data_IF_174832619188
#
_entry.id   IF_174832619188
#
_cell.length_a   1.000
_cell.length_b   1.000
_cell.length_c   1.000
_cell.angle_alpha   90.00
_cell.angle_beta   90.00
_cell.angle_gamma   90.00
#
_symmetry.space_group_name_H-M   'P 1'
#
loop_
_entity.id
_entity.type
_entity.pdbx_description
1 polymer ?
#
# COMPACT_ATOMS: atom_id res chain seq x y z
N UNK A 1 -1.79 -13.43 3.90
CA UNK A 1 -0.65 -12.51 2.97
C UNK A 1 0.80 -12.58 3.60
N UNK A 2 1.49 -13.55 3.33
CA UNK A 2 2.13 -13.03 4.80
C UNK A 2 3.65 -13.47 3.73
N UNK A 3 4.30 -13.84 2.31
CA UNK A 3 5.28 -14.25 1.94
C UNK A 3 5.81 -12.95 0.76
N UNK A 4 4.88 -12.62 0.54
CA UNK A 4 5.02 -11.66 -0.87
C UNK A 4 6.10 -10.54 -1.13
N UNK A 5 6.81 -10.12 0.77
CA UNK A 5 7.83 -9.34 -0.05
C UNK A 5 8.80 -9.91 0.23
N UNK A 6 9.18 -11.08 0.49
CA UNK A 6 10.44 -12.22 0.64
C UNK A 6 10.95 -12.43 -1.14
N UNK A 7 9.93 -13.15 -1.88
CA UNK A 7 9.84 -13.02 -2.91
C UNK A 7 10.60 -12.12 -4.52
N UNK A 8 9.96 -10.96 -4.01
CA UNK A 8 9.76 -9.82 -5.18
C UNK A 8 11.16 -9.38 -4.93
N UNK A 9 11.70 -8.96 -3.98
CA UNK A 9 13.06 -8.22 -3.38
C UNK A 9 13.88 -9.23 -3.98
N UNK A 10 14.07 -10.24 -3.71
CA UNK A 10 15.76 -11.55 -3.94
C UNK A 10 15.22 -11.51 -5.33
N UNK A 11 14.24 -12.09 -6.44
CA UNK A 11 14.29 -12.24 -7.58
C UNK A 11 14.69 -11.07 -8.71
N UNK A 12 14.37 -9.57 -8.31
CA UNK A 12 14.85 -8.67 -9.36
C UNK A 12 16.06 -7.65 -8.36
N UNK A 13 16.79 -8.06 -6.87
CA UNK A 13 17.78 -7.12 -6.88
C UNK A 13 17.12 -5.78 -6.91
N UNK A 14 15.84 -5.19 -5.85
CA UNK A 14 15.57 -4.06 -6.14
C UNK A 14 15.98 -3.27 -4.46
N UNK A 15 15.88 -2.02 -4.57
CA UNK A 15 15.89 -1.40 -3.13
C UNK A 15 14.39 -1.23 -2.47
N UNK A 16 14.78 -0.54 -1.34
CA UNK A 16 13.01 -0.36 -0.88
C UNK A 16 12.72 0.90 -1.54
N UNK A 17 13.16 1.80 -1.93
CA UNK A 17 13.13 3.11 -2.76
C UNK A 17 12.65 2.38 -4.21
N UNK A 18 13.06 1.84 -4.52
CA UNK A 18 12.40 0.84 -6.26
C UNK A 18 11.01 0.42 -5.80
N UNK A 19 10.32 0.08 -4.78
CA UNK A 19 9.06 -0.40 -4.44
C UNK A 19 7.97 0.05 -3.61
N UNK A 20 6.95 0.07 -4.11
CA UNK A 20 5.68 0.74 -3.66
C UNK A 20 4.90 -0.47 -3.50
N UNK A 21 4.61 -0.17 -2.23
CA UNK A 21 3.35 -1.20 -1.63
C UNK A 21 2.49 -0.44 -1.25
N UNK A 22 1.12 -1.37 -2.05
CA UNK A 22 -0.23 -0.94 -1.92
C UNK A 22 -0.81 -1.96 -0.83
N UNK A 23 -1.32 -1.68 -0.50
CA UNK A 23 -2.04 -2.34 0.86
C UNK A 23 -3.56 -1.49 1.69
N UNK A 24 -4.14 -2.57 2.39
CA UNK A 24 -5.71 -2.08 2.89
C UNK A 24 -5.12 -1.68 4.47
N UNK A 25 -6.23 -0.28 4.69
CA UNK A 25 -6.40 0.51 5.49
C UNK A 25 -7.28 0.44 6.28
N UNK A 26 -7.23 -0.24 7.74
CA UNK A 26 -7.85 0.02 9.08
C UNK A 26 -8.35 1.23 9.31
N UNK A 27 -7.33 2.33 9.35
CA UNK A 27 -7.47 3.60 9.99
C UNK A 27 -8.18 4.65 9.32
N UNK A 28 -8.41 4.60 8.02
CA UNK A 28 -8.81 5.16 6.64
C UNK A 28 -10.32 4.49 6.46
N UNK A 29 -11.51 5.17 6.34
CA UNK A 29 -12.73 4.78 5.81
C UNK A 29 -12.76 4.67 4.15
N UNK A 30 -13.28 3.45 4.08
CA UNK A 30 -13.72 3.25 2.36
C UNK A 30 -13.97 4.42 1.76
N UNK A 31 -13.04 4.75 0.29
CA UNK A 31 -13.03 5.46 -0.66
C UNK A 31 -11.64 6.40 -0.25
N UNK A 32 -11.44 6.39 1.13
CA UNK A 32 -9.77 7.11 1.13
C UNK A 32 -8.66 6.88 0.89
N UNK A 33 -7.45 7.78 0.37
CA UNK A 33 -6.28 6.33 -0.05
C UNK A 33 -5.42 7.41 0.49
N UNK A 34 -4.30 7.29 1.15
CA UNK A 34 -3.70 8.05 1.21
C UNK A 34 -1.73 7.57 0.45
N UNK A 35 -0.69 8.42 -0.35
CA UNK A 35 0.26 7.79 -0.96
C UNK A 35 1.57 8.54 0.46
N UNK A 36 2.51 7.57 0.99
CA UNK A 36 3.32 8.15 2.03
C UNK A 36 4.93 6.99 1.80
N UNK A 37 5.74 8.35 1.95
CA UNK A 37 7.14 7.55 1.23
C UNK A 37 7.49 7.13 3.07
N UNK A 38 8.20 5.74 2.67
CA UNK A 38 8.65 5.40 4.18
C UNK A 38 7.77 5.03 5.48
N UNK A 39 8.11 4.67 6.54
CA UNK A 39 7.65 4.75 8.38
C UNK A 39 7.89 3.66 8.47
N UNK A 40 6.52 3.40 9.58
CA UNK A 40 6.77 1.51 10.46
C UNK A 40 5.30 1.24 9.66
N UNK A 41 5.10 -0.09 10.49
CA UNK A 41 4.25 -1.15 9.71
C UNK A 41 3.34 -1.11 10.14
N UNK A 42 2.87 -0.08 11.34
CA UNK A 42 1.67 0.08 12.18
C UNK A 42 0.45 -1.02 11.99
N UNK A 43 1.58 -2.47 12.23
CA UNK A 43 0.60 -3.89 12.74
C UNK A 43 0.72 -4.39 11.39
N UNK A 44 0.84 -3.87 10.21
CA UNK A 44 0.24 -5.01 8.84
C UNK A 44 1.37 -5.76 8.64
N UNK A 45 0.56 -7.07 8.16
CA UNK A 45 1.69 -8.33 8.80
C UNK A 45 2.37 -7.80 7.35
N UNK A 46 1.89 -7.52 6.04
CA UNK A 46 2.96 -7.48 4.69
C UNK A 46 3.58 -6.40 4.55
N UNK A 47 3.56 -5.56 5.44
CA UNK A 47 4.41 -3.81 5.66
C UNK A 47 5.40 -4.51 6.16
N UNK A 48 5.42 -5.11 7.50
CA UNK A 48 6.26 -6.17 8.43
C UNK A 48 7.37 -6.57 7.26
N UNK A 49 6.51 -7.80 6.34
CA UNK A 49 7.21 -8.59 5.92
C UNK A 49 8.54 -7.77 4.83
N UNK A 50 7.77 -6.77 4.24
CA UNK A 50 8.47 -6.09 3.13
C UNK A 50 9.96 -5.32 3.94
N UNK A 51 9.29 -4.63 4.66
CA UNK A 51 10.49 -4.09 6.04
C UNK A 51 11.99 -5.08 6.16
N UNK A 52 11.38 -6.28 6.70
CA UNK A 52 12.21 -6.94 6.75
C UNK A 52 12.80 -7.44 5.46
N UNK A 53 12.63 -8.14 4.56
CA UNK A 53 13.19 -8.49 3.26
C UNK A 53 13.95 -7.58 2.41
N UNK A 54 14.04 -5.79 2.71
CA UNK A 54 14.25 -5.41 2.63
C UNK A 54 15.37 -4.45 3.16
N UNK A 55 15.07 -5.03 4.31
CA UNK A 55 16.19 -4.28 5.45
C UNK A 55 15.81 -2.60 5.61
N UNK A 56 14.86 -2.18 5.35
CA UNK A 56 14.98 -0.39 4.62
C UNK A 56 13.20 -1.06 4.99
N UNK A 57 13.04 0.64 5.25
CA UNK A 57 10.94 1.19 5.64
C UNK A 57 11.18 2.41 4.72
N UNK A 58 11.89 2.57 3.58
CA UNK A 58 11.92 3.44 2.94
C UNK A 58 10.80 3.68 1.63
N UNK A 59 10.19 2.25 1.19
CA UNK A 59 9.37 2.14 0.57
C UNK A 59 8.41 3.04 0.48
N UNK A 60 7.51 3.57 -0.64
CA UNK A 60 6.49 4.19 -0.75
C UNK A 60 5.36 3.16 -0.68
N UNK A 61 4.34 4.18 -0.12
CA UNK A 61 3.30 2.75 0.06
C UNK A 61 1.67 3.89 0.26
N UNK A 62 1.45 3.04 -1.03
CA UNK A 62 -0.44 2.99 -0.93
C UNK A 62 -1.19 2.96 -0.25
N UNK A 63 -1.95 3.30 0.79
CA UNK A 63 -2.75 2.97 1.74
C UNK A 63 -4.15 2.77 1.63
N UNK A 64 -4.62 1.92 1.23
CA UNK A 64 -6.13 2.17 0.90
C UNK A 64 -7.46 1.98 1.77
N UNK A 65 -7.88 2.56 2.45
CA UNK A 65 -9.03 2.83 3.51
C UNK A 65 -9.94 1.69 3.36
N UNK A 66 -10.07 0.92 4.03
CA UNK A 66 -11.28 -0.32 4.37
C UNK A 66 -12.44 -0.17 5.25
N UNK A 67 -11.96 0.63 6.10
CA UNK A 67 -12.65 1.01 7.33
C UNK A 67 -12.40 0.36 8.50
N UNK A 68 -12.23 0.11 9.96
CA UNK A 68 -12.45 -0.26 10.90
C UNK A 68 -13.93 -1.06 10.92
N UNK A 69 -13.86 -2.30 11.33
CA UNK A 69 -15.26 -2.54 11.75
C UNK A 69 -15.37 -2.02 13.53
N UNK A 70 -16.76 -2.12 13.98
CA UNK A 70 -17.14 -1.85 15.32
C UNK A 70 -16.55 -2.52 16.00
N UNK A 71 -16.66 -3.55 15.76
CA UNK A 71 -15.76 -5.20 16.96
C UNK A 71 -14.15 -4.98 16.34
N UNK A 72 -13.24 -5.10 17.93
CA UNK A 72 -11.90 -5.50 17.26
C UNK A 72 -11.66 -6.78 17.26
N UNK A 73 -12.51 -7.65 17.32
CA UNK A 73 -12.65 -9.24 17.31
C UNK A 73 -13.40 -9.32 15.54
N UNK A 74 -13.62 -8.22 14.91
CA UNK A 74 -14.20 -8.62 13.84
C UNK A 74 -13.14 -8.45 12.84
N UNK A 75 -12.10 -8.21 13.04
CA UNK A 75 -11.03 -6.75 12.14
C UNK A 75 -10.41 -8.66 11.25
N UNK A 76 -10.35 -9.43 11.93
CA UNK A 76 -9.18 -10.32 10.85
C UNK A 76 -10.65 -11.40 9.92
N UNK A 77 -11.69 -10.88 10.42
CA UNK A 77 -12.85 -11.29 9.18
C UNK A 77 -13.14 -10.48 8.53
N UNK A 78 -13.23 -9.02 9.02
CA UNK A 78 -13.54 -8.05 7.64
C UNK A 78 -12.46 -8.04 6.67
N UNK A 79 -11.25 -8.34 7.10
CA UNK A 79 -9.81 -8.02 5.98
C UNK A 79 -9.85 -9.35 4.90
N UNK A 80 -10.55 -10.71 5.95
CA UNK A 80 -11.05 -12.15 4.83
C UNK A 80 -12.04 -11.55 4.28
N UNK A 81 -12.89 -10.91 4.47
CA UNK A 81 -14.15 -11.04 4.08
C UNK A 81 -14.36 -10.18 2.74
N UNK A 82 -15.19 -10.19 2.10
CA UNK A 82 -15.85 -9.63 0.85
C UNK A 82 -16.07 -8.63 1.25
N UNK A 83 -16.36 -7.38 0.11
CA UNK A 83 -16.86 -5.77 0.70
C UNK A 83 -18.31 -5.91 0.34
N UNK A 84 -19.02 -5.48 0.78
CA UNK A 84 -20.59 -5.57 0.31
C UNK A 84 -21.41 -5.27 -0.66
N UNK A 85 -22.07 -5.24 -1.02
CA UNK A 85 -22.29 -4.84 -2.79
C UNK A 85 -22.36 -3.36 -2.88
N UNK A 86 -23.14 -2.59 -1.81
CA UNK A 86 -22.50 -1.02 -1.79
C UNK A 86 -21.34 -0.55 -1.13
N UNK A 87 -20.65 -1.29 -0.90
CA UNK A 87 -18.63 -1.25 -1.06
C UNK A 87 -17.81 -1.50 -2.22
N UNK A 88 -18.68 -2.34 -3.02
CA UNK A 88 -18.33 -2.24 -4.19
C UNK A 88 -18.32 -2.00 -5.77
N UNK A 89 -19.82 -1.02 -5.09
CA UNK A 89 -19.81 0.12 -6.08
C UNK A 89 -19.20 1.31 -6.10
N UNK A 90 -18.20 1.64 -4.70
CA UNK A 90 -17.33 2.78 -4.83
C UNK A 90 -15.94 2.07 -5.05
N UNK A 91 -16.00 0.68 -5.19
CA UNK A 91 -14.28 0.47 -5.61
C UNK A 91 -14.19 0.74 -6.91
N UNK A 92 -14.76 0.68 -8.16
CA UNK A 92 -14.07 0.82 -9.27
C UNK A 92 -13.38 2.91 -9.50
N UNK A 93 -14.34 3.30 -9.02
CA UNK A 93 -13.33 5.23 -8.83
C UNK A 93 -12.41 4.87 -7.62
N UNK A 94 -12.46 4.22 -7.04
CA UNK A 94 -11.29 4.08 -5.65
C UNK A 94 -10.26 3.43 -6.52
N UNK A 95 -10.24 2.46 -7.47
CA UNK A 95 -9.07 2.11 -7.62
C UNK A 95 -8.40 2.61 -8.88
N UNK A 96 -9.29 3.20 -9.48
CA UNK A 96 -8.80 4.33 -10.88
C UNK A 96 -8.05 5.13 -10.10
N UNK A 97 -8.72 6.36 -8.87
CA UNK A 97 -7.75 6.92 -8.72
C UNK A 97 -6.58 6.68 -7.89
N UNK A 98 -6.33 5.31 -7.23
CA UNK A 98 -5.12 4.51 -6.73
C UNK A 98 -4.36 4.43 -7.43
N UNK A 99 -4.15 4.19 -9.01
CA UNK A 99 -3.78 3.70 -9.79
C UNK A 99 -3.49 5.15 -10.44
N UNK A 100 -3.84 6.27 -11.05
CA UNK A 100 -3.89 7.51 -11.26
C UNK A 100 -2.84 8.40 -10.11
N UNK A 101 -2.62 8.06 -8.87
CA UNK A 101 -2.22 8.68 -8.08
C UNK A 101 -0.38 7.86 -7.84
N UNK A 102 -0.50 6.47 -8.22
CA UNK A 102 0.31 5.62 -8.22
C UNK A 102 1.04 6.10 -9.69
N UNK A 103 0.43 6.67 -11.01
CA UNK A 103 1.56 7.06 -11.93
C UNK A 103 1.95 8.24 -11.96
N UNK A 104 1.26 9.06 -11.38
CA UNK A 104 1.51 10.80 -10.87
C UNK A 104 2.69 10.45 -10.75
N UNK A 105 3.00 10.13 -9.01
CA UNK A 105 4.12 9.47 -8.46
C UNK A 105 5.37 9.30 -9.05
N UNK A 106 5.35 7.74 -9.87
CA UNK A 106 6.02 7.80 -10.82
C UNK A 106 6.59 8.37 -11.78
N UNK A 107 5.68 9.15 -12.21
CA UNK A 107 6.13 10.14 -13.50
C UNK A 107 6.91 10.82 -12.47
N UNK A 108 6.18 11.69 -11.86
CA UNK A 108 6.98 12.96 -10.94
C UNK A 108 8.70 12.71 -10.64
N UNK A 109 8.61 11.14 -9.79
CA UNK A 109 9.68 10.62 -9.71
C UNK A 109 11.01 10.34 -10.34
N UNK A 110 10.62 9.78 -11.52
CA UNK A 110 11.13 9.47 -13.24
C UNK A 110 11.84 10.83 -13.67
N UNK A 111 11.61 11.93 -13.55
CA UNK A 111 11.67 13.55 -13.39
C UNK A 111 12.15 14.09 -12.87
N UNK A 112 13.17 13.50 -11.60
CA UNK A 112 14.28 13.71 -10.98
C UNK A 112 15.03 15.18 -11.68
N UNK A 113 15.75 15.88 -10.27
CA UNK A 113 16.15 17.39 -11.19
C UNK A 113 17.10 16.70 -12.18
N UNK A 114 16.95 17.57 -13.12
CA UNK A 114 18.08 17.85 -14.52
C UNK A 114 19.20 18.30 -13.61
N UNK A 115 20.22 17.16 -13.48
CA UNK A 115 21.55 17.61 -13.26
C UNK A 115 21.98 18.86 -14.28
N UNK A 116 21.73 19.97 -14.36
CA UNK A 116 22.51 21.07 -14.78
C UNK A 116 23.69 21.04 -14.48
N UNK A 117 24.38 22.01 -15.54
CA UNK A 117 25.95 21.49 -15.71
C UNK A 117 26.60 22.15 -14.59
#
# INVERSE_FOLDING_TARGET
MNVNGHRAAELFGLTAEEVYLVHDELDKPLGKQALKLGGSARGHNGARSCISCLNSNAMARLRVGIGRPTHPDAVQAHVLGRFSPAEQELLPPLLERAADLLLDHICERSQGPSLGP
#
